data_IF_256538009176
#
_entry.id   IF_256538009176
#
_cell.length_a   1.000
_cell.length_b   1.000
_cell.length_c   1.000
_cell.angle_alpha   90.00
_cell.angle_beta   90.00
_cell.angle_gamma   90.00
#
_symmetry.space_group_name_H-M   'P 1'
#
loop_
_entity.id
_entity.type
_entity.pdbx_description
1 polymer ?
#
# COMPACT_ATOMS: atom_id res chain seq x y z
N UNK A 1 -2.45 8.52 7.79
CA UNK A 1 -3.70 7.51 8.51
C UNK A 1 -2.69 6.61 9.41
N UNK A 2 -3.36 6.53 10.76
CA UNK A 2 -2.67 5.70 11.45
C UNK A 2 -3.79 3.83 11.44
N UNK A 3 -2.42 3.00 11.23
CA UNK A 3 -2.65 1.85 11.36
C UNK A 3 -1.81 1.28 12.96
N UNK A 4 -2.99 0.59 13.09
CA UNK A 4 -2.62 -0.31 14.32
C UNK A 4 -2.43 -1.54 14.25
N UNK A 5 -1.16 -2.17 15.10
CA UNK A 5 -1.28 -3.38 15.07
C UNK A 5 -1.90 -4.02 16.15
N UNK A 6 -2.70 -4.98 15.28
CA UNK A 6 -3.75 -5.50 16.77
C UNK A 6 -2.94 -6.27 18.17
N UNK A 7 -2.28 -6.92 17.71
CA UNK A 7 -1.20 -8.01 18.40
C UNK A 7 -0.70 -7.37 19.50
N UNK A 8 -0.02 -6.77 18.68
CA UNK A 8 1.26 -5.56 19.91
C UNK A 8 0.78 -4.63 20.16
N UNK A 9 -0.28 -3.85 19.55
CA UNK A 9 -1.11 -2.66 19.97
C UNK A 9 -0.13 -1.22 19.37
N UNK A 10 1.04 -1.61 18.24
CA UNK A 10 1.92 -0.63 18.21
C UNK A 10 1.04 0.02 16.89
N UNK A 11 1.49 1.46 16.97
CA UNK A 11 1.14 2.27 15.85
C UNK A 11 1.67 2.72 15.06
N UNK A 12 1.65 2.73 13.68
CA UNK A 12 2.70 2.64 12.51
C UNK A 12 1.55 4.13 11.80
N UNK A 13 2.53 5.16 11.51
CA UNK A 13 1.73 6.24 10.55
C UNK A 13 1.65 6.12 9.21
N UNK A 14 0.65 5.79 8.07
CA UNK A 14 0.95 5.70 6.36
C UNK A 14 0.93 7.46 6.00
N UNK A 15 2.01 7.76 6.07
CA UNK A 15 2.39 8.84 5.41
C UNK A 15 1.67 9.30 4.61
N UNK A 16 0.92 10.64 4.27
CA UNK A 16 0.83 11.31 3.12
C UNK A 16 1.61 11.55 2.31
N UNK A 17 2.31 11.95 1.04
CA UNK A 17 2.77 13.15 0.86
C UNK A 17 1.98 14.76 1.16
N UNK A 18 2.79 15.55 1.44
CA UNK A 18 2.67 16.91 2.29
C UNK A 18 1.98 17.65 1.32
N UNK A 19 1.22 17.33 -0.09
CA UNK A 19 0.22 18.05 -0.58
C UNK A 19 -0.53 17.99 -0.17
N UNK A 20 -1.36 19.05 0.23
CA UNK A 20 -2.51 19.52 0.52
C UNK A 20 -3.97 18.58 -0.03
N UNK A 21 -3.57 18.46 -1.44
CA UNK A 21 -4.94 17.30 -2.26
C UNK A 21 -4.62 16.06 -1.68
N UNK A 22 -3.67 15.47 -1.29
CA UNK A 22 -2.99 13.75 -0.73
C UNK A 22 -3.70 13.43 0.13
N UNK A 23 -5.18 13.62 0.38
CA UNK A 23 -5.70 13.08 1.34
C UNK A 23 -5.31 10.98 0.98
N UNK A 24 -5.20 10.54 1.58
CA UNK A 24 -5.37 8.64 1.60
C UNK A 24 -6.88 8.37 1.74
N UNK A 25 -7.92 8.33 0.86
CA UNK A 25 -8.94 8.28 0.73
C UNK A 25 -9.76 6.92 1.17
N UNK A 26 -8.84 5.79 0.70
CA UNK A 26 -9.26 4.50 0.38
C UNK A 26 -7.73 3.61 0.80
N UNK A 27 -8.23 2.77 1.43
CA UNK A 27 -6.87 1.91 1.88
C UNK A 27 -7.71 0.55 1.56
N UNK A 28 -6.45 -0.63 0.93
CA UNK A 28 -6.71 -1.76 1.12
C UNK A 28 -5.25 -2.60 1.04
N UNK A 29 -4.88 -3.14 1.98
CA UNK A 29 -4.03 -4.48 2.37
C UNK A 29 -4.47 -5.72 2.09
N UNK A 30 -3.84 -6.36 1.70
CA UNK A 30 -3.72 -7.45 1.52
C UNK A 30 -3.63 -8.45 3.04
N UNK A 31 -3.96 -9.62 3.40
CA UNK A 31 -3.74 -9.76 4.48
C UNK A 31 -2.17 -10.34 4.65
N UNK A 32 -1.92 -9.86 6.29
CA UNK A 32 -0.61 -9.82 6.62
C UNK A 32 0.47 -10.56 5.89
N UNK A 33 0.30 -11.85 5.30
CA UNK A 33 1.08 -12.53 4.14
C UNK A 33 1.25 -11.67 2.72
N UNK A 34 0.99 -10.92 2.66
CA UNK A 34 1.07 -10.10 1.00
C UNK A 34 1.55 -8.46 1.34
N UNK A 35 3.02 -8.29 0.63
CA UNK A 35 3.88 -7.69 0.75
C UNK A 35 3.07 -6.14 0.47
N UNK A 36 2.16 -6.37 -0.31
CA UNK A 36 1.40 -4.83 -1.12
C UNK A 36 0.36 -4.04 -0.62
N UNK A 37 -0.06 -2.48 -1.01
CA UNK A 37 -1.63 -2.39 -0.44
C UNK A 37 -1.52 -1.42 -1.31
N UNK A 38 -2.75 -1.42 -1.85
CA UNK A 38 -4.00 -0.04 -2.66
C UNK A 38 -4.21 1.17 -2.14
N UNK A 39 -3.83 2.44 -2.52
CA UNK A 39 -3.98 3.67 -1.89
C UNK A 39 -4.50 4.36 -3.21
N UNK A 40 -5.31 5.28 -2.89
CA UNK A 40 -5.82 6.32 -3.43
C UNK A 40 -5.24 7.33 -3.15
N UNK A 41 -4.24 8.14 -4.01
CA UNK A 41 -3.11 9.45 -3.54
C UNK A 41 -3.57 10.52 -5.04
N UNK A 42 -4.25 11.00 -4.63
CA UNK A 42 -4.51 12.71 -5.60
C UNK A 42 -5.39 11.59 -6.76
N UNK A 43 -5.08 12.08 -7.94
CA UNK A 43 -5.58 11.87 -8.59
C UNK A 43 -5.12 10.28 -9.31
N UNK A 44 -4.60 9.64 -8.85
CA UNK A 44 -4.38 8.44 -9.10
C UNK A 44 -4.54 7.35 -7.76
N UNK A 45 -4.29 5.74 -7.80
CA UNK A 45 -4.23 4.83 -6.97
C UNK A 45 -2.50 4.70 -6.91
N UNK A 46 -2.17 4.07 -6.11
CA UNK A 46 -0.87 4.02 -5.73
C UNK A 46 -0.62 3.16 -5.43
N UNK A 47 0.00 1.49 -5.57
CA UNK A 47 0.60 0.44 -4.97
C UNK A 47 1.96 0.50 -4.14
N UNK A 48 1.90 0.47 -2.63
CA UNK A 48 2.93 0.57 -2.28
C UNK A 48 3.47 -1.07 -1.45
N UNK A 49 4.82 -0.64 -1.34
CA UNK A 49 5.19 -2.16 -0.35
C UNK A 49 4.32 -1.58 1.12
N UNK A 50 3.85 -2.53 1.81
CA UNK A 50 3.37 -2.17 3.27
C UNK A 50 4.13 -2.18 4.82
N UNK A 51 5.29 -2.57 4.18
CA UNK A 51 6.07 -2.82 5.22
C UNK A 51 7.54 -1.30 5.00
N UNK A 52 8.00 -1.28 3.69
CA UNK A 52 8.36 0.03 3.55
C UNK A 52 7.52 1.56 3.07
N UNK A 53 6.82 1.76 2.75
CA UNK A 53 5.49 2.45 2.25
C UNK A 53 6.55 3.01 0.57
N UNK A 54 7.07 2.25 -0.04
CA UNK A 54 7.97 2.82 -1.45
C UNK A 54 6.91 2.32 -2.26
N UNK A 55 6.65 3.28 -3.00
CA UNK A 55 5.69 3.48 -4.34
C UNK A 55 6.60 1.79 -5.23
N UNK A 56 5.29 1.02 -5.37
CA UNK A 56 5.73 0.41 -6.46
C UNK A 56 5.38 -0.01 -8.11
N UNK A 57 3.83 0.43 -7.83
CA UNK A 57 3.55 0.67 -9.37
C UNK A 57 2.61 2.21 -8.94
N UNK A 58 1.85 2.36 -10.16
CA UNK A 58 0.25 3.51 -10.06
C UNK A 58 -0.12 3.59 -11.35
N UNK A 59 -1.51 3.78 -10.92
CA UNK A 59 -2.62 3.42 -11.81
C UNK A 59 -3.22 4.92 -12.08
N UNK A 60 -3.19 5.44 -13.57
CA UNK A 60 -3.84 6.76 -13.22
C UNK A 60 -5.51 6.64 -12.78
N UNK A 61 -5.80 5.87 -12.49
CA UNK A 61 -7.22 6.05 -11.71
C UNK A 61 -7.88 6.40 -10.69
N UNK A 62 -8.23 7.73 -9.58
CA UNK A 62 -8.16 7.88 -8.62
C UNK A 62 -9.13 6.57 -8.26
N UNK A 63 -9.23 4.93 -7.25
CA UNK A 63 -10.16 4.17 -7.11
C UNK A 63 -10.51 4.69 -5.17
N UNK A 64 -11.84 4.28 -5.89
CA UNK A 64 -12.55 4.19 -4.53
C UNK A 64 -13.06 3.28 -4.19
N UNK A 65 -13.58 2.42 -2.79
CA UNK A 65 -14.02 1.33 -2.05
C UNK A 65 -12.65 0.01 -2.74
N UNK A 66 -12.07 0.49 -2.74
CA UNK A 66 -10.55 -0.49 -3.44
C UNK A 66 -11.03 -1.66 -2.23
N UNK A 67 -10.71 -3.20 -2.65
CA UNK A 67 -10.69 -4.04 -2.05
C UNK A 67 -9.74 -4.98 -2.73
N UNK A 68 -8.79 -5.54 -2.00
CA UNK A 68 -7.55 -6.57 -2.27
C UNK A 68 -8.10 -8.25 -2.64
N UNK A 69 -7.57 -8.67 -3.50
CA UNK A 69 -7.94 -10.17 -3.89
C UNK A 69 -7.16 -10.78 -3.02
N UNK A 70 -7.55 -12.04 -2.67
CA UNK A 70 -6.87 -12.80 -1.50
C UNK A 70 -5.26 -13.24 -2.07
N UNK A 71 -5.18 -13.17 -3.33
CA UNK A 71 -3.93 -13.34 -3.98
C UNK A 71 -2.49 -12.52 -3.63
N UNK A 72 -3.42 -11.03 -3.22
CA UNK A 72 -2.58 -9.72 -2.87
C UNK A 72 -1.49 -9.18 -3.51
N UNK A 73 -1.99 -9.57 -5.24
CA UNK A 73 -1.69 -9.25 -6.40
C UNK A 73 -2.92 -8.43 -7.29
N UNK A 74 -3.50 -8.79 -7.20
CA UNK A 74 -5.03 -7.55 -7.46
C UNK A 74 -5.74 -6.90 -6.67
N UNK A 75 -6.42 -5.74 -7.56
CA UNK A 75 -7.50 -5.04 -6.18
C UNK A 75 -8.44 -4.87 -7.28
N UNK A 76 -9.57 -4.92 -6.86
CA UNK A 76 -10.62 -3.57 -7.42
C UNK A 76 -11.01 -2.74 -7.01
N UNK A 77 -11.04 -1.74 -7.08
CA UNK A 77 -12.28 -0.32 -7.01
C UNK A 77 -13.10 0.23 -8.15
N UNK A 78 -13.62 1.35 -7.78
CA UNK A 78 -14.67 1.83 -8.35
C UNK A 78 -14.02 3.10 -8.96
N UNK A 79 -14.34 4.04 -10.39
CA UNK A 79 -14.11 5.44 -10.34
C UNK A 79 -15.33 5.91 -10.95
N UNK A 80 -16.35 6.98 -10.68
CA UNK A 80 -17.26 6.89 -11.34
C UNK A 80 -18.45 6.14 -11.71
N UNK A 81 -18.54 5.99 -12.89
CA UNK A 81 -19.62 4.67 -13.45
C UNK A 81 -18.44 3.14 -13.64
N UNK A 82 -17.34 3.30 -13.59
CA UNK A 82 -16.85 2.04 -14.37
C UNK A 82 -16.07 1.17 -12.63
N UNK A 83 -16.24 -0.17 -12.66
CA UNK A 83 -15.57 -0.98 -12.19
C UNK A 83 -14.14 -1.13 -12.57
N UNK A 84 -13.15 -0.99 -11.76
CA UNK A 84 -11.53 -1.85 -12.55
C UNK A 84 -11.24 -2.91 -11.63
N UNK A 85 -10.85 -3.76 -12.52
CA UNK A 85 -9.24 -4.85 -11.70
C UNK A 85 -8.39 -5.00 -12.11
N UNK A 86 -7.45 -4.42 -11.30
CA UNK A 86 -6.04 -3.88 -11.39
C UNK A 86 -5.43 -5.05 -11.23
N UNK A 87 -3.78 -5.84 -11.96
CA UNK A 87 -3.20 -6.48 -11.36
C UNK A 87 -1.77 -6.35 -11.19
N UNK A 88 -0.72 -6.59 -10.37
CA UNK A 88 0.27 -6.69 -10.61
C UNK A 88 1.41 -7.54 -11.29
N UNK A 89 1.93 -7.21 -12.21
CA UNK A 89 2.72 -7.91 -12.73
C UNK A 89 4.04 -9.18 -12.30
N UNK A 90 4.35 -9.71 -12.53
CA UNK A 90 5.70 -10.85 -11.74
C UNK A 90 6.64 -9.99 -11.37
N UNK A 91 6.93 -8.55 -12.26
CA UNK A 91 8.34 -8.26 -12.24
C UNK A 91 8.84 -8.03 -10.95
N UNK A 92 8.17 -6.87 -9.59
CA UNK A 92 8.54 -6.81 -8.63
C UNK A 92 8.45 -7.60 -7.89
N UNK A 93 10.29 -7.97 -6.48
CA UNK A 93 10.21 -8.01 -5.71
C UNK A 93 10.10 -7.12 -4.71
N UNK A 94 9.19 -7.71 -3.39
CA UNK A 94 9.61 -6.96 -2.25
C UNK A 94 11.16 -7.04 -1.59
N UNK A 95 11.68 -5.83 -1.48
CA UNK A 95 12.47 -6.00 -0.40
C UNK A 95 12.35 -6.32 0.89
N UNK A 96 12.71 -7.61 0.70
CA UNK A 96 13.19 -8.44 2.57
C UNK A 96 13.65 -6.99 3.33
N UNK A 97 13.45 -7.36 4.61
CA UNK A 97 14.24 -6.23 5.67
C UNK A 97 15.56 -6.12 5.22
N UNK A 98 16.54 -5.32 4.96
CA UNK A 98 18.03 -5.18 5.25
C UNK A 98 18.10 -4.84 6.85
N UNK A 99 18.61 -6.39 6.90
CA UNK A 99 19.39 -6.84 8.37
C UNK A 99 20.43 -5.57 8.91
N UNK A 100 19.76 -4.99 9.74
CA UNK A 100 20.79 -4.07 11.19
C UNK A 100 22.11 -5.25 10.96
N UNK A 101 23.26 -3.91 11.20
CA UNK A 101 24.08 -4.66 10.98
C UNK A 101 24.69 -4.83 12.54
N UNK A 102 24.89 -6.00 13.02
CA UNK A 102 24.89 -6.48 14.62
C UNK A 102 26.59 -5.91 14.56
N UNK A 103 26.42 -4.67 15.76
CA UNK A 103 27.62 -4.45 16.02
C UNK A 103 28.85 -3.32 16.08
N UNK A 104 28.82 -2.45 17.03
CA UNK A 104 29.50 -1.36 17.27
C UNK A 104 29.41 -0.98 18.84
N UNK A 105 29.54 -1.62 19.49
CA UNK A 105 29.82 -0.72 20.88
C UNK A 105 31.40 -1.14 21.09
N UNK A 106 32.20 0.08 21.12
CA UNK A 106 33.42 0.17 21.61
C UNK A 106 34.09 1.54 21.78
#
# INVERSE_FOLDING_TARGET
MPVWDAASGERNVIQGTGDREAHVEAIAAGPSRFPFRALRRGPETVIEDAATATSVARFPVPLDHISTFPNGRAWVGASANHLYIITLGESYKPQAESSKPDGACR
#
